data_IF_163390924014
#
_entry.id   IF_163390924014
#
_cell.length_a   1.000
_cell.length_b   1.000
_cell.length_c   1.000
_cell.angle_alpha   90.00
_cell.angle_beta   90.00
_cell.angle_gamma   90.00
#
_symmetry.space_group_name_H-M   'P 1'
#
loop_
_entity.id
_entity.type
_entity.pdbx_description
1 polymer ?
#
# COMPACT_ATOMS: atom_id res chain seq x y z
N UNK A 1 -3.47 -14.55 11.47
CA UNK A 1 -2.29 -14.67 10.08
C UNK A 1 -0.86 -14.38 10.48
N UNK A 2 -0.04 -15.01 10.09
CA UNK A 2 1.18 -14.43 9.74
C UNK A 2 2.16 -14.09 8.87
N UNK A 3 1.51 -12.88 8.02
CA UNK A 3 2.27 -11.88 6.85
C UNK A 3 3.40 -11.77 6.88
N UNK A 4 4.28 -11.84 7.60
CA UNK A 4 6.14 -11.90 7.33
C UNK A 4 6.00 -13.31 6.86
N UNK A 5 6.03 -14.49 7.61
CA UNK A 5 6.19 -15.72 6.79
C UNK A 5 5.39 -15.96 5.69
N UNK A 6 4.37 -15.31 5.37
CA UNK A 6 3.85 -15.25 3.87
C UNK A 6 4.97 -14.99 2.99
N UNK A 7 4.75 -13.03 3.35
CA UNK A 7 5.92 -13.08 2.62
C UNK A 7 7.56 -13.79 2.38
N UNK A 8 8.25 -14.08 3.33
CA UNK A 8 9.46 -14.62 2.98
C UNK A 8 9.15 -15.95 2.18
N UNK A 9 8.15 -16.81 2.70
CA UNK A 9 7.46 -18.54 1.99
C UNK A 9 7.16 -17.71 0.57
N UNK A 10 6.98 -16.32 -0.33
CA UNK A 10 6.49 -16.90 -1.53
C UNK A 10 7.75 -15.70 -2.21
N UNK A 11 8.96 -16.22 -1.57
CA UNK A 11 10.22 -14.32 -1.51
C UNK A 11 10.17 -12.96 -2.20
N UNK A 12 8.84 -12.71 -1.51
CA UNK A 12 8.83 -11.31 -1.33
C UNK A 12 9.24 -10.91 -0.43
N UNK A 13 10.37 -11.35 0.93
CA UNK A 13 10.79 -10.34 1.96
C UNK A 13 12.06 -10.62 1.56
N UNK A 14 12.57 -9.13 0.98
CA UNK A 14 13.92 -9.39 0.22
C UNK A 14 14.90 -8.80 1.12
N UNK A 15 15.94 -9.59 1.17
CA UNK A 15 17.20 -9.15 2.38
C UNK A 15 18.33 -8.55 0.87
N UNK A 16 19.36 -7.69 1.37
CA UNK A 16 20.31 -7.02 0.79
C UNK A 16 20.61 -5.67 1.14
N UNK A 17 21.09 -4.91 0.01
CA UNK A 17 21.31 -3.48 -0.06
C UNK A 17 20.07 -2.79 -0.75
N UNK A 18 19.50 -2.02 -0.93
CA UNK A 18 18.38 -1.29 -1.32
C UNK A 18 17.88 0.34 -1.55
N UNK A 19 18.16 0.56 -2.74
CA UNK A 19 17.59 1.87 -2.97
C UNK A 19 15.51 2.68 -3.27
N UNK A 20 15.75 3.40 -2.15
CA UNK A 20 14.10 3.22 -2.03
C UNK A 20 14.00 4.68 -2.55
N UNK A 21 12.72 4.39 -3.37
CA UNK A 21 11.87 5.89 -4.08
C UNK A 21 12.51 7.17 -3.50
N UNK A 22 12.37 7.62 -2.08
CA UNK A 22 12.93 8.31 -1.12
C UNK A 22 14.66 8.56 -1.41
N UNK A 23 15.37 8.03 -2.34
CA UNK A 23 16.78 8.14 -1.93
C UNK A 23 17.71 7.45 -1.05
N UNK A 24 16.72 7.12 0.02
CA UNK A 24 16.68 6.58 1.40
C UNK A 24 18.01 5.02 0.48
N UNK A 25 17.95 4.23 1.92
CA UNK A 25 18.86 2.73 1.51
C UNK A 25 18.13 2.08 2.43
N UNK A 26 17.59 0.83 2.86
CA UNK A 26 17.39 -0.03 3.37
C UNK A 26 17.61 -1.40 3.31
N UNK A 27 17.81 -2.12 4.24
CA UNK A 27 18.05 -3.57 4.33
C UNK A 27 17.60 -4.81 3.62
N UNK A 28 15.98 -4.17 3.52
CA UNK A 28 14.84 -4.89 3.51
C UNK A 28 14.31 -4.57 2.82
N UNK A 29 13.61 -4.84 1.30
CA UNK A 29 12.52 -4.90 0.80
C UNK A 29 11.22 -5.58 0.67
N UNK A 30 10.04 -5.08 0.42
CA UNK A 30 8.77 -6.12 0.66
C UNK A 30 8.68 -5.90 -1.59
N UNK A 31 8.39 -7.02 -2.09
CA UNK A 31 8.18 -7.41 -3.31
C UNK A 31 6.69 -7.86 -3.27
N UNK A 32 5.32 -7.18 -3.20
CA UNK A 32 4.19 -7.90 -3.08
C UNK A 32 3.36 -8.46 -4.20
N UNK A 33 4.18 -8.07 -5.06
CA UNK A 33 3.95 -8.60 -6.67
C UNK A 33 4.30 -10.16 -6.82
N UNK A 34 4.86 -10.64 -5.83
CA UNK A 34 5.50 -12.08 -5.85
C UNK A 34 4.66 -12.44 -4.84
N UNK A 35 3.92 -12.50 -4.08
CA UNK A 35 2.40 -12.66 -3.36
C UNK A 35 1.50 -12.65 -3.64
N UNK A 36 1.46 -11.55 -4.91
CA UNK A 36 0.10 -11.51 -5.60
C UNK A 36 0.16 -12.13 -6.81
N UNK A 37 1.33 -12.74 -7.33
CA UNK A 37 1.33 -13.90 -8.60
C UNK A 37 0.75 -14.98 -8.03
N UNK A 38 0.40 -15.54 -6.76
CA UNK A 38 -0.73 -16.60 -6.78
C UNK A 38 -1.79 -16.12 -6.61
N UNK A 39 -3.24 -16.36 -7.12
CA UNK A 39 -4.38 -16.06 -7.19
C UNK A 39 -5.00 -16.48 -5.85
N UNK A 40 -5.27 -17.73 -5.04
CA UNK A 40 -5.46 -17.78 -4.23
C UNK A 40 -5.12 -17.65 -3.20
N UNK A 41 -3.58 -17.12 -2.98
CA UNK A 41 -3.09 -16.36 -1.78
C UNK A 41 -3.91 -15.33 -1.76
N UNK A 42 -3.75 -14.58 -3.04
CA UNK A 42 -4.20 -12.88 -3.09
C UNK A 42 -5.65 -12.72 -2.35
N UNK A 43 -6.11 -13.80 -2.74
CA UNK A 43 -7.89 -14.52 -2.37
C UNK A 43 -7.62 -14.34 -0.91
N UNK A 44 -7.17 -14.94 -0.37
CA UNK A 44 -7.42 -15.22 1.00
C UNK A 44 -6.58 -14.10 1.45
N UNK A 45 -5.46 -13.41 1.67
CA UNK A 45 -5.08 -12.17 1.89
C UNK A 45 -6.19 -11.01 2.06
N UNK A 46 -6.56 -10.67 0.68
CA UNK A 46 -8.16 -10.17 0.45
C UNK A 46 -9.26 -10.31 1.21
N UNK A 47 -9.45 -11.29 1.93
CA UNK A 47 -10.66 -11.98 2.72
C UNK A 47 -10.50 -11.66 3.83
N UNK A 48 -9.38 -11.84 4.58
CA UNK A 48 -8.97 -11.45 5.38
C UNK A 48 -8.78 -9.56 6.24
N UNK A 49 -8.41 -9.06 4.90
CA UNK A 49 -8.60 -7.88 4.98
C UNK A 49 -9.28 -7.10 5.14
N UNK A 50 -10.81 -7.35 4.09
CA UNK A 50 -12.10 -7.39 4.31
C UNK A 50 -12.45 -7.44 5.53
N UNK A 51 -12.60 -8.94 6.54
CA UNK A 51 -12.97 -8.61 7.36
C UNK A 51 -12.45 -8.11 8.73
N UNK A 52 -11.58 -7.52 8.54
CA UNK A 52 -11.24 -6.48 9.35
C UNK A 52 -11.81 -5.00 9.40
N UNK A 53 -11.96 -4.84 8.13
CA UNK A 53 -12.42 -3.18 7.72
C UNK A 53 -13.72 -3.71 7.86
N UNK A 54 -14.86 -4.75 7.84
CA UNK A 54 -16.24 -5.19 8.16
C UNK A 54 -16.27 -4.96 9.79
N UNK A 55 -15.39 -5.49 10.46
CA UNK A 55 -15.17 -5.34 12.05
C UNK A 55 -15.10 -3.52 12.54
N UNK A 56 -14.31 -3.25 12.09
CA UNK A 56 -15.12 -1.34 12.44
C UNK A 56 -16.50 -0.66 12.21
N UNK A 57 -16.64 -1.84 11.29
CA UNK A 57 -18.46 -0.83 10.79
C UNK A 57 -18.24 0.17 10.13
N UNK A 58 -16.82 0.38 9.16
CA UNK A 58 -17.08 1.05 8.17
C UNK A 58 -17.68 1.08 6.79
N UNK A 59 -18.36 1.22 6.13
CA UNK A 59 -19.63 1.23 5.07
C UNK A 59 -18.96 1.54 3.79
N UNK A 60 -18.38 1.03 2.73
CA UNK A 60 -17.96 1.49 1.49
C UNK A 60 -18.63 1.45 0.49
N UNK A 61 -18.57 1.43 -1.00
CA UNK A 61 -19.04 1.17 -2.01
C UNK A 61 -18.32 0.58 -3.00
N UNK A 62 -16.96 1.41 -2.74
CA UNK A 62 -16.25 1.08 -3.97
C UNK A 62 -14.23 1.04 -3.60
N UNK A 63 -13.64 0.36 -4.16
CA UNK A 63 -12.09 0.33 -3.63
C UNK A 63 -11.32 0.88 -5.09
N UNK A 64 -10.26 1.79 -4.40
CA UNK A 64 -9.66 2.92 -5.39
C UNK A 64 -7.76 2.22 -5.06
N UNK A 65 -7.45 1.83 -6.15
CA UNK A 65 -6.02 1.90 -5.90
C UNK A 65 -4.98 2.52 -7.11
N UNK A 66 -3.91 2.78 -6.50
CA UNK A 66 -3.23 3.71 -7.19
C UNK A 66 -2.24 2.52 -8.18
N UNK A 67 -2.21 2.77 -9.35
CA UNK A 67 -1.16 1.55 -10.51
C UNK A 67 0.02 1.97 -10.01
N UNK A 68 0.95 1.12 -10.42
CA UNK A 68 0.23 -0.21 -10.46
C UNK A 68 0.61 -1.15 -9.74
N UNK A 69 1.54 -1.33 -8.77
CA UNK A 69 1.30 -1.94 -7.26
C UNK A 69 0.08 -2.46 -7.02
N UNK A 70 -0.81 -1.42 -6.65
CA UNK A 70 -1.79 -1.33 -5.38
C UNK A 70 -3.17 -2.12 -6.34
N UNK A 71 -3.11 -2.03 -7.93
CA UNK A 71 -4.21 -3.29 -8.68
C UNK A 71 -4.37 -4.18 -8.15
N UNK A 72 -3.82 -5.29 -8.26
CA UNK A 72 -4.18 -6.76 -7.64
C UNK A 72 -4.70 -6.71 -6.04
N UNK A 73 -3.92 -6.04 -5.29
CA UNK A 73 -4.57 -6.13 -3.53
C UNK A 73 -5.88 -5.35 -3.72
N UNK A 74 -6.06 -4.45 -4.48
CA UNK A 74 -7.83 -3.64 -4.57
C UNK A 74 -8.62 -4.44 -4.87
N UNK A 75 -8.42 -4.56 -6.14
CA UNK A 75 -9.34 -5.54 -6.99
C UNK A 75 -9.86 -7.08 -6.38
N UNK A 76 -8.72 -7.31 -5.46
CA UNK A 76 -9.01 -8.52 -4.58
C UNK A 76 -9.50 -8.31 -3.64
N UNK A 77 -9.33 -7.19 -2.57
CA UNK A 77 -10.19 -6.08 -1.76
C UNK A 77 -11.54 -6.05 -2.65
N UNK A 78 -11.72 -5.42 -3.69
CA UNK A 78 -13.45 -5.50 -3.59
C UNK A 78 -13.80 -6.58 -4.29
N UNK A 79 -13.73 -7.64 -4.82
CA UNK A 79 -13.74 -8.75 -4.77
C UNK A 79 -14.10 -9.39 -3.49
N UNK A 80 -13.53 -9.68 -2.63
CA UNK A 80 -13.91 -10.08 -1.73
C UNK A 80 -15.04 -9.56 -0.47
N UNK A 81 -15.25 -7.77 -0.64
CA UNK A 81 -16.20 -7.15 -0.30
C UNK A 81 -17.12 -7.21 -1.03
N UNK A 82 -17.24 -7.41 -2.25
CA UNK A 82 -18.46 -7.59 -3.03
C UNK A 82 -18.38 -6.06 -3.43
N UNK A 83 -17.34 -5.19 -3.79
CA UNK A 83 -17.80 -3.60 -4.21
C UNK A 83 -17.11 -4.14 -5.62
N UNK A 84 -17.25 -2.63 -6.19
CA UNK A 84 -16.73 -1.83 -7.43
C UNK A 84 -15.37 -1.85 -7.11
N UNK A 85 -14.61 -1.78 -8.36
CA UNK A 85 -12.88 -1.59 -8.33
C UNK A 85 -12.86 -0.66 -9.11
N UNK A 86 -12.29 0.52 -9.33
CA UNK A 86 -11.40 1.62 -10.26
C UNK A 86 -10.41 1.72 -9.37
N UNK A 87 -9.52 2.15 -10.65
CA UNK A 87 -7.79 2.54 -9.98
C UNK A 87 -7.52 3.86 -11.07
N UNK A 88 -6.50 4.84 -10.35
CA UNK A 88 -5.63 6.02 -10.67
C UNK A 88 -4.26 5.13 -11.32
N UNK A 89 -3.74 6.00 -12.26
CA UNK A 89 -2.32 6.13 -12.81
C UNK A 89 -1.74 6.95 -12.97
N UNK A 90 -0.97 6.95 -12.96
CA UNK A 90 0.47 8.49 -13.15
C UNK A 90 0.06 8.59 -14.50
N UNK A 91 0.25 9.45 -14.94
CA UNK A 91 0.73 10.35 -16.27
C UNK A 91 1.60 11.46 -16.56
N UNK A 92 2.61 11.19 -16.93
CA UNK A 92 3.95 11.95 -16.58
C UNK A 92 3.88 12.90 -14.88
N UNK A 93 4.43 11.95 -14.06
CA UNK A 93 3.92 12.13 -12.73
C UNK A 93 2.91 12.58 -12.07
N UNK A 94 2.01 12.79 -12.96
CA UNK A 94 0.77 13.24 -12.14
C UNK A 94 -0.32 11.97 -12.32
N UNK A 95 -0.42 12.02 -10.45
CA UNK A 95 -1.54 10.85 -10.36
C UNK A 95 -3.12 11.65 -11.50
N UNK A 96 -3.69 10.62 -12.11
CA UNK A 96 -4.97 10.52 -12.95
C UNK A 96 -5.99 9.56 -12.88
N UNK A 97 -7.50 9.96 -12.83
CA UNK A 97 -8.11 9.11 -13.11
C UNK A 97 -8.80 8.86 -14.53
N UNK A 98 -8.24 7.60 -15.05
CA UNK A 98 -8.55 7.82 -16.17
C UNK A 98 -9.53 6.34 -16.66
N UNK A 99 -9.67 5.86 -18.23
CA UNK A 99 -10.16 4.79 -18.61
C UNK A 99 -11.68 4.78 -18.49
N UNK A 100 -11.97 6.01 -18.47
CA UNK A 100 -13.79 6.14 -18.59
C UNK A 100 -14.38 5.72 -16.97
N UNK A 101 -13.63 5.54 -15.61
CA UNK A 101 -13.94 5.54 -14.71
C UNK A 101 -14.69 6.62 -14.10
N UNK A 102 -15.50 6.29 -13.61
CA UNK A 102 -16.54 7.48 -13.22
C UNK A 102 -16.22 7.61 -11.31
N UNK A 103 -16.70 8.85 -10.87
CA UNK A 103 -16.85 8.70 -9.17
C UNK A 103 -18.41 9.76 -9.38
N UNK A 104 -19.14 8.51 -8.56
CA UNK A 104 -20.94 9.31 -8.03
C UNK A 104 -20.26 9.97 -6.98
N UNK A 105 -21.37 11.21 -7.01
CA UNK A 105 -21.03 12.10 -5.77
C UNK A 105 -21.94 11.37 -4.21
N UNK A 106 -20.99 11.26 -3.46
CA UNK A 106 -21.45 10.20 -2.05
C UNK A 106 -20.96 9.08 -2.16
N UNK A 107 -20.00 9.16 -3.38
CA UNK A 107 -19.89 7.55 -3.28
C UNK A 107 -18.18 6.81 -2.43
N UNK A 108 -18.89 6.33 -1.74
CA UNK A 108 -17.48 6.05 -0.88
C UNK A 108 -16.92 5.06 -0.70
N UNK A 109 -15.60 5.26 -0.44
CA UNK A 109 -14.17 4.58 -0.88
C UNK A 109 -13.36 4.39 0.01
N UNK A 110 -12.82 3.21 0.39
CA UNK A 110 -11.49 2.50 0.31
C UNK A 110 -10.74 2.83 -0.53
N UNK A 111 -9.51 3.60 -0.09
CA UNK A 111 -8.08 3.81 -1.21
C UNK A 111 -7.37 2.51 -0.33
N UNK A 112 -6.66 1.38 -1.61
CA UNK A 112 -6.12 -0.10 -0.89
C UNK A 112 -4.67 -0.25 -2.01
N UNK A 113 -3.63 0.35 -1.00
CA UNK A 113 -2.37 -0.81 -1.70
C UNK A 113 -2.01 -2.04 -1.42
N UNK A 114 -0.71 -2.11 -1.87
CA UNK A 114 -0.04 -3.48 -1.73
C UNK A 114 0.83 -3.12 -0.65
N UNK A 115 1.47 -1.68 -0.04
CA UNK A 115 2.55 -1.66 1.15
C UNK A 115 2.23 0.03 0.63
N UNK A 116 1.63 0.37 1.87
CA UNK A 116 1.93 1.73 2.22
C UNK A 116 3.26 1.52 3.15
N UNK A 117 4.01 2.67 2.42
CA UNK A 117 4.91 3.31 3.66
C UNK A 117 4.90 4.86 4.00
N UNK A 118 4.46 6.00 3.45
CA UNK A 118 4.35 7.00 3.97
C UNK A 118 3.00 7.23 3.61
N UNK A 119 2.34 7.04 2.56
CA UNK A 119 0.82 6.55 1.80
C UNK A 119 0.62 7.90 1.02
N UNK A 120 2.03 8.43 0.38
CA UNK A 120 2.32 9.45 -0.52
C UNK A 120 0.78 9.06 -1.94
N UNK A 121 1.19 7.96 -2.17
CA UNK A 121 0.05 7.69 -3.85
C UNK A 121 -1.69 7.28 -3.26
N UNK A 122 -1.23 6.54 -2.13
CA UNK A 122 -2.92 6.54 -1.82
C UNK A 122 -3.72 7.93 -0.77
N UNK A 123 -2.65 8.85 -0.72
CA UNK A 123 -3.06 10.28 -0.58
C UNK A 123 -3.31 11.13 -1.87
N UNK A 124 -2.45 10.87 -2.96
CA UNK A 124 -3.01 11.46 -4.17
C UNK A 124 -4.39 10.89 -4.51
N UNK A 125 -4.45 9.56 -4.69
CA UNK A 125 -5.50 8.90 -4.88
C UNK A 125 -6.79 9.47 -4.35
N UNK A 126 -6.91 9.80 -3.09
CA UNK A 126 -7.92 9.51 -2.52
C UNK A 126 -8.22 11.27 -2.63
N UNK A 127 -7.30 12.25 -2.54
CA UNK A 127 -7.58 13.44 -3.31
C UNK A 127 -8.58 14.07 -4.18
N UNK A 128 -8.21 13.08 -5.60
CA UNK A 128 -9.12 12.51 -7.17
C UNK A 128 -9.93 12.30 -6.93
N UNK A 129 -10.40 11.30 -5.93
CA UNK A 129 -11.62 10.73 -5.52
C UNK A 129 -13.01 12.52 -4.62
N UNK A 130 -11.76 12.81 -3.96
CA UNK A 130 -12.87 13.81 -3.16
C UNK A 130 -12.93 15.20 -4.28
N UNK A 131 -12.05 15.50 -5.21
CA UNK A 131 -12.30 16.16 -6.37
C UNK A 131 -13.60 15.90 -7.00
N UNK A 132 -13.60 15.14 -7.22
CA UNK A 132 -14.73 13.98 -8.15
C UNK A 132 -15.99 14.23 -7.20
N UNK A 133 -16.42 14.79 -6.29
CA UNK A 133 -17.64 14.89 -5.33
C UNK A 133 -17.40 13.16 -4.38
N UNK A 134 -16.73 12.11 -4.47
CA UNK A 134 -16.78 11.31 -3.70
C UNK A 134 -16.09 11.44 -2.14
N UNK A 135 -16.32 10.51 -1.35
CA UNK A 135 -15.66 10.35 -0.12
C UNK A 135 -14.77 9.08 0.02
N UNK A 136 -13.65 9.35 0.51
CA UNK A 136 -12.58 8.75 0.88
C UNK A 136 -12.96 7.97 2.53
N UNK A 137 -13.24 7.31 3.11
CA UNK A 137 -13.71 6.81 4.53
C UNK A 137 -12.78 6.16 4.96
N UNK A 138 -11.47 5.78 4.29
CA UNK A 138 -10.25 4.77 5.04
C UNK A 138 -9.74 4.62 3.83
N UNK A 139 -8.57 3.81 4.31
CA UNK A 139 -7.17 3.35 3.43
C UNK A 139 -6.84 1.98 4.20
N UNK A 140 -6.80 0.96 3.40
CA UNK A 140 -6.17 -0.42 3.31
C UNK A 140 -5.05 -0.80 2.67
N UNK A 141 -4.30 -1.77 3.03
CA UNK A 141 -3.11 -2.33 2.43
C UNK A 141 -2.80 -3.53 3.18
N UNK A 142 -2.10 -5.12 2.20
CA UNK A 142 -1.88 -5.87 2.40
C UNK A 142 -0.78 -5.79 3.74
N UNK A 143 0.46 -4.40 3.58
CA UNK A 143 1.62 -4.22 4.55
C UNK A 143 1.46 -2.67 4.58
N UNK A 144 1.78 -2.52 5.94
CA UNK A 144 2.27 -1.08 6.16
C UNK A 144 3.95 -1.07 6.66
N UNK A 145 4.53 -0.11 6.16
CA UNK A 145 5.90 0.18 6.08
C UNK A 145 6.56 0.80 7.83
N UNK A 146 5.31 0.63 8.86
CA UNK A 146 5.18 0.95 10.01
C UNK A 146 5.59 2.87 10.44
N UNK A 147 5.35 3.92 9.25
CA UNK A 147 5.28 5.12 9.17
C UNK A 147 3.84 5.39 9.72
N UNK A 148 2.68 4.76 9.29
CA UNK A 148 1.11 4.92 9.74
C UNK A 148 0.77 3.92 10.96
N UNK A 149 -0.21 4.89 11.77
CA UNK A 149 -0.93 3.91 12.41
C UNK A 149 -2.14 3.13 12.05
N UNK A 150 -2.37 2.05 12.86
CA UNK A 150 -2.67 1.35 12.23
C UNK A 150 -4.08 0.91 13.11
N UNK A 151 -5.47 0.58 12.42
CA UNK A 151 -7.07 1.16 13.39
C UNK A 151 -6.80 -0.45 14.22
N UNK A 152 -6.63 -1.36 13.33
CA UNK A 152 -6.61 -2.63 13.24
C UNK A 152 -5.44 -3.31 14.49
N UNK A 153 -3.88 -2.53 14.49
CA UNK A 153 -2.82 -2.91 15.37
C UNK A 153 -2.66 -1.70 15.65
N UNK A 154 -2.38 -2.13 17.46
CA UNK A 154 -1.18 -1.05 18.07
C UNK A 154 -0.17 -0.63 17.32
N UNK A 155 0.15 0.41 16.78
CA UNK A 155 1.30 0.89 15.45
C UNK A 155 1.46 2.37 16.25
N UNK A 156 2.55 2.98 16.32
CA UNK A 156 2.72 4.32 16.23
C UNK A 156 2.56 5.35 14.92
N UNK A 157 2.38 6.13 14.83
CA UNK A 157 2.41 7.21 13.66
C UNK A 157 3.81 8.18 13.38
N UNK A 158 4.53 8.08 12.48
CA UNK A 158 5.58 8.60 12.30
C UNK A 158 4.88 9.83 11.54
N UNK A 159 5.93 11.28 11.76
CA UNK A 159 6.05 12.69 10.82
C UNK A 159 6.13 12.38 9.16
N UNK A 160 6.78 11.62 9.29
CA UNK A 160 6.82 11.22 7.49
C UNK A 160 5.34 10.40 6.87
N UNK A 161 4.34 9.88 7.80
CA UNK A 161 2.83 9.67 7.57
C UNK A 161 2.06 10.75 6.45
N UNK A 162 1.75 10.59 5.69
CA UNK A 162 1.09 11.59 4.61
C UNK A 162 -0.42 11.45 4.63
N UNK A 163 -0.99 9.94 5.52
CA UNK A 163 -2.18 9.98 5.80
C UNK A 163 -2.81 10.60 6.26
N UNK A 164 -4.06 11.04 6.49
CA UNK A 164 -4.64 12.48 7.30
C UNK A 164 -5.18 10.96 8.88
N UNK A 165 -5.11 12.50 9.46
CA UNK A 165 -5.37 11.61 11.08
C UNK A 165 -6.98 10.97 11.28
N UNK A 166 -8.26 11.65 10.70
CA UNK A 166 -9.53 11.44 11.23
C UNK A 166 -10.07 10.04 9.57
N UNK A 167 -8.70 9.50 8.96
CA UNK A 167 -8.95 8.41 8.03
C UNK A 167 -8.54 7.33 8.90
N UNK A 168 -9.25 5.80 9.13
CA UNK A 168 -8.54 4.66 9.64
C UNK A 168 -7.65 4.45 8.18
N UNK A 169 -6.76 3.66 8.70
CA UNK A 169 -5.56 2.51 8.37
C UNK A 169 -5.95 1.13 8.31
N UNK A 170 -6.41 0.31 7.56
CA UNK A 170 -6.00 -1.10 7.82
C UNK A 170 -5.22 -2.19 7.22
N UNK A 171 -4.22 -2.50 7.82
CA UNK A 171 -3.47 -3.84 7.07
C UNK A 171 -3.46 -5.11 7.66
N UNK A 172 -3.14 -5.72 6.90
CA UNK A 172 -2.72 -7.56 7.34
C UNK A 172 -1.22 -7.45 8.59
N UNK A 173 -0.51 -6.50 8.16
CA UNK A 173 0.88 -6.42 8.85
C UNK A 173 1.79 -5.40 8.98
N UNK A 174 2.35 -5.20 9.95
CA UNK A 174 3.34 -4.19 9.77
C UNK A 174 4.96 -4.75 9.94
N UNK A 175 5.43 -3.81 9.20
CA UNK A 175 7.21 -4.19 8.85
C UNK A 175 7.49 -3.27 9.14
N UNK A 176 8.39 -2.98 10.30
CA UNK A 176 9.57 -1.77 10.94
C UNK A 176 11.46 -2.03 10.38
N UNK A 177 11.54 -1.72 9.10
CA UNK A 177 12.66 -1.54 9.14
C UNK A 177 13.35 -0.06 8.81
N UNK A 178 14.67 -0.87 9.32
CA UNK A 178 15.65 0.61 9.95
C UNK A 178 16.11 1.28 8.36
N UNK A 179 15.52 2.36 7.97
CA UNK A 179 15.87 3.32 6.80
C UNK A 179 17.24 4.18 6.93
N UNK A 180 18.18 4.57 6.10
CA UNK A 180 19.20 5.08 6.23
C UNK A 180 19.61 6.01 4.93
N UNK A 181 20.17 7.10 5.75
CA UNK A 181 20.75 7.90 4.67
C UNK A 181 21.61 7.54 4.05
N UNK A 182 21.94 7.64 2.80
CA UNK A 182 23.09 7.42 1.86
C UNK A 182 24.57 7.60 2.39
N UNK A 183 24.51 8.66 2.94
CA UNK A 183 26.00 9.09 3.87
C UNK A 183 25.78 8.42 5.11
N UNK A 184 25.22 8.10 5.96
CA UNK A 184 24.93 7.25 7.29
C UNK A 184 25.04 5.79 6.69
N UNK A 185 24.69 5.44 5.61
CA UNK A 185 24.54 4.08 5.41
C UNK A 185 25.41 2.48 5.82
N UNK A 186 25.30 1.85 6.93
CA UNK A 186 26.46 1.10 7.53
C UNK A 186 26.85 0.14 6.02
N UNK A 187 25.45 -0.55 4.92
CA UNK A 187 25.49 -0.84 4.12
C UNK A 187 26.77 -0.64 3.18
N UNK A 188 26.85 0.98 2.56
CA UNK A 188 27.73 1.71 1.91
C UNK A 188 28.74 1.49 2.44
N UNK A 189 28.74 1.82 4.38
CA UNK A 189 30.44 1.83 4.82
C UNK A 189 30.76 -0.12 4.66
N UNK A 190 29.92 -0.81 4.47
CA UNK A 190 30.81 -1.97 4.27
C UNK A 190 31.15 -2.86 2.64
N UNK A 191 31.10 -1.52 2.06
CA UNK A 191 31.32 -1.49 0.72
C UNK A 191 30.56 -2.01 -0.78
N UNK A 192 29.33 -2.25 -0.11
CA UNK A 192 27.97 -2.95 -1.08
C UNK A 192 27.22 -1.74 -1.60
N UNK A 193 26.87 -2.03 -2.89
CA UNK A 193 26.05 -0.83 -3.72
C UNK A 193 24.57 -0.99 -3.67
N UNK A 194 23.78 0.11 -3.47
CA UNK A 194 22.32 -0.37 -3.43
C UNK A 194 21.74 -0.39 -4.45
N UNK A 195 20.76 -1.53 -4.82
CA UNK A 195 20.18 -1.71 -6.28
C UNK A 195 18.74 -0.71 -5.95
N UNK A 196 18.43 -0.17 -7.35
CA UNK A 196 16.60 -0.48 -6.97
C UNK A 196 15.35 -1.25 -7.49
N UNK A 197 15.32 -2.05 -6.54
CA UNK A 197 14.26 -3.01 -6.45
C UNK A 197 12.87 -2.74 -7.53
N UNK A 198 12.32 -3.64 -8.11
CA UNK A 198 11.22 -3.52 -8.54
C UNK A 198 11.47 -2.69 -10.30
N UNK A 199 10.11 -2.11 -11.18
CA UNK A 199 9.89 -2.18 -12.32
C UNK A 199 10.83 -0.48 -12.44
N UNK A 200 11.74 -0.12 -11.75
CA UNK A 200 12.08 1.13 -11.55
C UNK A 200 13.26 1.22 -11.46
N UNK A 201 14.10 -0.14 -12.26
CA UNK A 201 15.78 -0.35 -11.73
C UNK A 201 15.56 -0.61 -13.56
N UNK A 202 16.88 0.85 -13.75
CA UNK A 202 17.16 0.89 -15.33
C UNK A 202 16.74 1.80 -15.73
#
# INVERSE_FOLDING_TARGET
MNLEKIYKDAGAYLEGHFLLSSGKHSQFYLQSAKVLEDPRLAGVLAEELAAIIAKSGIEFNSVCSPALGGILAGYELARAAKKRFIFTERVNKIMSLRRGFEVKKGERFIVCEDIITTGGSALESAKIIEDLGGEVVGFAALANRGFCSLENLKTQRKAECKLPLDKPLFALGNFSFEIYEPDTCPLCKDGSEAIKPGSRGN
#
